data_IF_445481849881
#
_entry.id   IF_445481849881
#
_cell.length_a   1.000
_cell.length_b   1.000
_cell.length_c   1.000
_cell.angle_alpha   90.00
_cell.angle_beta   90.00
_cell.angle_gamma   90.00
#
_symmetry.space_group_name_H-M   'P 1'
#
loop_
_entity.id
_entity.type
_entity.pdbx_description
1 polymer ?
#
# COMPACT_ATOMS: atom_id res chain seq x y z
N UNK A 1 -7.23 -1.31 24.60
CA UNK A 1 -7.15 -1.09 23.35
C UNK A 1 -6.73 -1.98 22.52
N UNK A 2 -7.45 -3.08 21.45
CA UNK A 2 -7.09 -3.69 20.84
C UNK A 2 -6.01 -3.23 19.87
N UNK A 3 -4.71 -4.16 19.71
CA UNK A 3 -3.86 -4.15 18.59
C UNK A 3 -3.52 -5.35 17.53
N UNK A 4 -3.78 -5.00 16.32
CA UNK A 4 -3.34 -5.97 14.99
C UNK A 4 -1.82 -5.14 14.82
N UNK A 5 -0.75 -6.28 15.10
CA UNK A 5 0.35 -6.10 14.82
C UNK A 5 1.18 -6.67 13.94
N UNK A 6 2.18 -6.85 12.82
CA UNK A 6 2.95 -7.29 11.68
C UNK A 6 1.59 -7.56 10.81
N UNK A 7 2.16 -7.31 9.71
CA UNK A 7 1.27 -7.55 8.49
C UNK A 7 1.61 -8.55 7.79
N UNK A 8 2.62 -9.52 7.92
CA UNK A 8 2.95 -10.88 7.70
C UNK A 8 2.56 -12.14 8.04
N UNK A 9 1.45 -12.13 9.41
CA UNK A 9 1.06 -13.21 9.51
C UNK A 9 -0.34 -13.74 8.24
N UNK A 10 -0.57 -14.90 7.84
CA UNK A 10 -1.78 -15.35 6.93
C UNK A 10 -3.31 -14.68 7.27
N UNK A 11 -3.65 -14.57 8.86
CA UNK A 11 -4.54 -13.51 9.24
C UNK A 11 -4.89 -11.93 8.47
N UNK A 12 -3.23 -11.49 8.51
CA UNK A 12 -3.46 -9.68 8.46
C UNK A 12 -2.34 -9.40 7.10
N UNK A 13 -1.88 -10.43 6.94
CA UNK A 13 -1.54 -10.62 5.56
C UNK A 13 -2.03 -9.13 4.40
N UNK A 14 -3.06 -9.19 4.26
CA UNK A 14 -4.20 -8.31 3.43
C UNK A 14 -3.99 -6.47 3.74
N UNK A 15 -3.04 -6.24 5.45
CA UNK A 15 -3.02 -5.13 5.11
C UNK A 15 -1.89 -5.01 5.01
N UNK A 16 -0.83 -5.49 3.89
CA UNK A 16 0.31 -5.01 3.38
C UNK A 16 0.24 -4.85 2.10
N UNK A 17 1.24 -3.83 1.91
CA UNK A 17 1.52 -3.35 0.57
C UNK A 17 2.01 -4.83 -0.64
N UNK A 18 2.27 -5.71 -0.29
CA UNK A 18 2.82 -6.71 -0.35
C UNK A 18 1.57 -7.63 -1.30
N UNK A 19 0.63 -7.93 -0.37
CA UNK A 19 -0.77 -8.52 -0.64
C UNK A 19 -0.98 -8.05 -2.33
N UNK A 20 -1.13 -9.20 -2.90
CA UNK A 20 -1.99 -9.53 -4.25
C UNK A 20 -3.07 -9.29 -3.82
N UNK A 21 -3.91 -7.98 -4.36
CA UNK A 21 -4.58 -7.33 -4.54
C UNK A 21 -4.58 -6.15 -5.69
N UNK A 22 -5.78 -6.20 -6.60
CA UNK A 22 -5.85 -5.71 -7.66
C UNK A 22 -6.29 -4.09 -7.29
N UNK A 23 -4.82 -2.87 -7.69
CA UNK A 23 -5.29 -1.44 -7.67
C UNK A 23 -4.90 -0.75 -8.95
N UNK A 24 -5.92 0.39 -9.02
CA UNK A 24 -5.74 1.27 -10.14
C UNK A 24 -5.02 2.08 -10.02
N UNK A 25 -4.27 2.57 -10.47
CA UNK A 25 -2.81 3.13 -10.76
C UNK A 25 -2.38 4.53 -11.46
N UNK A 26 -2.21 5.06 -12.08
CA UNK A 26 -1.58 5.91 -12.93
C UNK A 26 -1.49 7.54 -12.66
N UNK A 27 -0.20 8.02 -13.23
CA UNK A 27 -0.09 9.29 -13.41
C UNK A 27 -0.09 10.58 -14.64
N UNK A 28 1.29 11.08 -14.61
CA UNK A 28 1.18 11.81 -16.45
C UNK A 28 1.86 11.45 -17.49
N UNK A 29 3.21 10.17 -16.41
CA UNK A 29 4.09 9.52 -17.20
C UNK A 29 3.60 8.12 -17.28
N UNK A 30 3.29 7.56 -16.43
CA UNK A 30 2.27 6.03 -16.78
C UNK A 30 0.75 6.07 -16.94
N UNK A 31 0.42 5.66 -17.71
CA UNK A 31 -1.10 5.28 -17.98
C UNK A 31 -2.03 4.44 -16.88
N UNK A 32 -2.79 5.32 -16.41
CA UNK A 32 -4.14 4.30 -15.59
C UNK A 32 -4.36 3.13 -15.75
N UNK A 33 -4.03 1.96 -14.97
CA UNK A 33 -3.67 0.57 -15.48
C UNK A 33 -4.28 -0.08 -14.04
N UNK A 34 -4.38 -1.57 -14.14
CA UNK A 34 -4.61 -2.52 -12.90
C UNK A 34 -2.88 -3.06 -12.36
N UNK A 35 -2.69 -2.55 -11.19
CA UNK A 35 -1.55 -3.34 -10.94
C UNK A 35 -1.61 -4.48 -9.52
N UNK A 36 -1.06 -5.52 -9.55
CA UNK A 36 -1.17 -6.54 -8.97
C UNK A 36 -1.14 -6.45 -7.26
N UNK A 37 -0.73 -5.16 -6.94
CA UNK A 37 -0.10 -4.97 -5.67
C UNK A 37 -0.01 -3.06 -5.23
N UNK A 38 -0.50 -2.91 -4.18
CA UNK A 38 0.69 -1.64 -3.85
C UNK A 38 1.83 -1.29 -3.90
N UNK A 39 2.59 -2.26 -3.62
CA UNK A 39 4.35 -2.01 -3.80
C UNK A 39 4.58 -1.64 -5.25
N UNK A 40 4.37 -2.69 -6.40
CA UNK A 40 4.44 -2.27 -7.64
C UNK A 40 4.27 -0.51 -8.12
N UNK A 41 2.77 0.22 -8.00
CA UNK A 41 2.76 1.26 -8.27
C UNK A 41 3.35 2.17 -7.44
N UNK A 42 3.92 1.84 -6.06
CA UNK A 42 4.51 2.86 -5.46
C UNK A 42 6.29 2.56 -5.41
N UNK A 43 6.80 1.66 -6.14
CA UNK A 43 8.14 1.89 -6.76
C UNK A 43 7.86 2.59 -7.87
N UNK A 44 7.21 2.28 -8.78
CA UNK A 44 7.50 3.12 -10.28
C UNK A 44 7.02 4.68 -10.22
N UNK A 45 6.31 4.93 -8.97
CA UNK A 45 5.76 6.22 -8.52
C UNK A 45 7.16 7.40 -7.99
N UNK A 46 8.30 6.68 -7.60
CA UNK A 46 9.64 6.81 -7.19
C UNK A 46 10.46 7.86 -8.28
N UNK A 47 9.99 7.47 -9.71
CA UNK A 47 10.92 8.34 -10.34
C UNK A 47 9.73 8.71 -11.55
N UNK A 48 10.24 10.14 -11.72
CA UNK A 48 10.30 10.72 -13.28
C UNK A 48 10.65 10.27 -14.82
N UNK A 49 11.89 9.59 -14.44
CA UNK A 49 12.05 9.30 -15.82
C UNK A 49 11.51 7.84 -16.06
N UNK A 50 11.14 7.93 -17.71
CA UNK A 50 10.16 6.92 -18.31
C UNK A 50 10.78 5.53 -18.26
N UNK A 51 12.32 5.47 -18.69
CA UNK A 51 13.36 4.10 -18.98
C UNK A 51 13.26 3.77 -17.52
N UNK A 52 13.23 4.41 -16.38
CA UNK A 52 13.58 3.71 -15.30
C UNK A 52 12.30 3.49 -14.88
N UNK A 53 10.67 3.51 -15.16
CA UNK A 53 9.66 2.98 -14.65
C UNK A 53 9.60 2.01 -15.75
N UNK A 54 9.86 1.72 -16.91
CA UNK A 54 9.83 0.57 -17.84
C UNK A 54 10.88 -0.46 -17.66
N UNK A 55 12.04 -0.15 -16.84
CA UNK A 55 12.80 -0.65 -15.99
C UNK A 55 11.36 -1.86 -15.15
N UNK A 56 11.17 -1.44 -14.27
CA UNK A 56 10.37 -1.78 -13.19
C UNK A 56 9.03 -2.67 -13.97
N UNK A 57 8.37 -2.23 -14.91
CA UNK A 57 7.65 -2.77 -15.27
C UNK A 57 8.14 -3.81 -16.13
N UNK A 58 9.42 -3.76 -16.97
CA UNK A 58 9.92 -4.60 -17.69
C UNK A 58 10.34 -6.37 -16.70
N UNK A 59 10.73 -6.32 -15.70
CA UNK A 59 11.10 -7.02 -14.70
C UNK A 59 10.01 -7.33 -13.89
N UNK A 60 8.67 -7.24 -13.85
CA UNK A 60 7.67 -7.58 -13.06
C UNK A 60 6.59 -8.35 -14.10
N UNK A 61 7.16 -8.54 -15.40
CA UNK A 61 6.50 -9.25 -16.16
C UNK A 61 7.23 -10.36 -16.85
N UNK A 62 8.46 -10.36 -16.29
CA UNK A 62 9.38 -11.44 -16.24
C UNK A 62 8.96 -12.97 -15.24
N UNK A 63 8.35 -12.47 -14.25
CA UNK A 63 8.44 -13.09 -12.85
C UNK A 63 6.90 -13.69 -12.52
N UNK A 64 6.49 -14.34 -12.04
CA UNK A 64 5.47 -14.81 -11.23
C UNK A 64 4.53 -14.06 -10.47
N UNK A 65 3.32 -13.68 -10.38
CA UNK A 65 2.33 -12.75 -9.90
C UNK A 65 3.02 -12.60 -8.69
N UNK A 66 3.09 -13.47 -7.15
CA UNK A 66 3.57 -13.20 -6.35
C UNK A 66 5.03 -12.85 -5.95
N UNK A 67 5.94 -12.89 -7.05
CA UNK A 67 7.38 -12.43 -6.92
C UNK A 67 7.07 -10.81 -7.42
N UNK A 68 6.19 -10.36 -8.30
CA UNK A 68 5.72 -8.97 -8.46
C UNK A 68 6.44 -7.72 -7.81
N UNK A 69 5.99 -8.03 -6.42
CA UNK A 69 6.40 -6.91 -5.28
C UNK A 69 7.84 -6.88 -5.10
N UNK A 70 7.60 -8.03 -5.05
CA UNK A 70 9.41 -7.62 -4.42
C UNK A 70 10.31 -7.39 -5.74
N UNK A 71 10.35 -7.93 -6.65
CA UNK A 71 10.82 -7.39 -7.70
C UNK A 71 10.92 -5.84 -7.88
N UNK A 72 9.50 -5.37 -8.27
CA UNK A 72 9.69 -4.07 -8.31
C UNK A 72 10.12 -3.22 -7.03
N UNK A 73 10.86 -3.80 -5.60
CA UNK A 73 11.18 -3.08 -4.83
C UNK A 73 12.15 -3.43 -4.87
N UNK A 74 13.40 -4.36 -5.63
CA UNK A 74 14.47 -4.84 -5.52
C UNK A 74 14.91 -3.77 -6.85
N UNK A 75 14.68 -3.75 -7.72
CA UNK A 75 14.74 -2.97 -8.92
C UNK A 75 14.66 -0.98 -8.74
N UNK A 76 13.59 -1.05 -7.92
CA UNK A 76 13.52 0.67 -7.69
C UNK A 76 14.44 0.77 -6.01
N UNK A 77 15.33 -0.12 -5.86
CA UNK A 77 16.65 0.32 -4.99
C UNK A 77 17.59 0.92 -5.88
N UNK A 78 18.13 0.42 -6.74
CA UNK A 78 18.90 0.48 -8.02
C UNK A 78 19.35 1.90 -8.30
N UNK A 79 17.82 2.75 -8.70
CA UNK A 79 17.67 4.19 -8.90
C UNK A 79 17.71 4.99 -7.53
N UNK A 80 17.99 6.08 -7.80
CA UNK A 80 17.86 7.61 -6.82
C UNK A 80 16.26 7.78 -7.62
N UNK A 81 15.92 8.23 -6.09
CA UNK A 81 14.24 8.51 -6.46
C UNK A 81 13.89 9.98 -7.05
N UNK A 82 13.27 10.26 -7.26
CA UNK A 82 13.14 11.99 -7.77
C UNK A 82 12.84 12.65 -6.65
N UNK A 83 13.74 13.73 -6.84
CA UNK A 83 13.92 15.06 -5.59
C UNK A 83 13.04 15.08 -4.54
N UNK A 84 11.37 14.76 -5.26
CA UNK A 84 10.30 15.50 -4.30
C UNK A 84 9.92 14.25 -2.91
N UNK A 85 10.76 12.80 -3.96
CA UNK A 85 9.87 11.73 -3.30
C UNK A 85 8.81 11.75 -1.69
N UNK A 86 10.38 12.62 -1.07
CA UNK A 86 9.47 12.68 0.71
C UNK A 86 8.63 13.38 0.85
N UNK A 87 7.88 14.08 0.01
CA UNK A 87 6.89 15.09 0.02
C UNK A 87 5.63 14.59 -0.80
N UNK A 88 6.04 13.44 -1.57
CA UNK A 88 5.12 13.01 -2.59
C UNK A 88 4.73 11.81 -1.85
N UNK A 89 5.37 10.79 -1.23
CA UNK A 89 5.70 8.80 -1.51
C UNK A 89 4.04 8.93 -0.16
N UNK A 90 3.70 10.37 0.49
CA UNK A 90 2.86 9.48 1.91
C UNK A 90 0.82 9.79 0.96
N UNK A 91 1.30 10.24 0.28
CA UNK A 91 -0.03 11.27 -1.08
C UNK A 91 0.11 9.71 -2.27
N UNK A 92 1.14 9.45 -2.49
CA UNK A 92 1.02 8.23 -3.29
C UNK A 92 0.33 6.97 -2.51
N UNK A 93 0.55 6.82 -1.31
CA UNK A 93 0.55 5.72 -0.45
C UNK A 93 -0.94 5.58 -0.46
N UNK A 94 -1.57 6.82 0.20
CA UNK A 94 -2.92 7.07 0.67
C UNK A 94 -3.64 6.82 -0.62
N UNK A 95 -3.46 7.09 -1.94
CA UNK A 95 -4.02 6.60 -2.83
C UNK A 95 -4.22 5.43 -3.17
N UNK A 96 -2.96 4.20 -2.58
CA UNK A 96 -3.47 3.35 -3.43
C UNK A 96 -3.79 2.32 -2.33
N UNK A 97 -3.54 2.44 -1.02
CA UNK A 97 -3.98 2.24 -0.23
C UNK A 97 -5.96 2.36 -0.07
N UNK A 98 -5.85 3.59 -0.82
CA UNK A 98 -7.60 3.83 -0.85
C UNK A 98 -8.17 3.39 -2.04
N UNK A 99 -7.42 3.03 -3.07
CA UNK A 99 -7.98 2.17 -3.91
C UNK A 99 -8.30 0.88 -3.81
N UNK A 100 -6.70 0.06 -3.11
CA UNK A 100 -7.52 -1.24 -2.40
C UNK A 100 -8.01 -1.12 -1.92
N UNK A 101 -8.73 -0.43 -1.18
CA UNK A 101 -9.61 -1.38 -0.14
C UNK A 101 -11.08 -0.66 -0.45
N UNK A 102 -11.49 0.25 -1.44
CA UNK A 102 -12.60 0.69 -1.79
C UNK A 102 -12.84 -0.21 -3.45
N UNK A 103 -11.84 -0.83 -3.71
CA UNK A 103 -12.15 -1.37 -5.03
C UNK A 103 -12.41 -3.36 -4.70
N UNK A 104 -11.70 -3.57 -3.76
CA UNK A 104 -11.97 -5.45 -3.58
C UNK A 104 -12.38 -5.01 -2.58
N UNK A 105 -14.07 -5.65 -2.13
CA UNK A 105 -14.71 -5.22 -1.22
C UNK A 105 -14.46 -6.44 0.13
N UNK A 106 -14.21 -7.95 -0.10
CA UNK A 106 -13.57 -8.66 0.51
C UNK A 106 -12.86 -7.97 1.63
N UNK A 107 -11.83 -7.22 1.50
CA UNK A 107 -10.65 -6.65 1.68
C UNK A 107 -11.53 -5.50 2.73
N UNK A 108 -12.29 -4.68 2.22
CA UNK A 108 -13.00 -3.52 2.88
C UNK A 108 -13.78 -4.07 4.27
N UNK A 109 -14.51 -5.34 3.51
CA UNK A 109 -15.12 -5.87 5.05
C UNK A 109 -13.77 -6.36 6.10
N UNK A 110 -12.86 -6.52 5.65
CA UNK A 110 -11.75 -7.37 6.34
C UNK A 110 -11.25 -6.20 7.29
N UNK A 111 -11.03 -4.72 6.74
CA UNK A 111 -10.76 -3.82 7.30
C UNK A 111 -11.88 -3.32 8.42
N UNK A 112 -12.62 -3.42 7.95
CA UNK A 112 -13.74 -3.00 8.92
C UNK A 112 -13.92 -3.70 10.08
N UNK A 113 -14.00 -4.75 9.93
CA UNK A 113 -14.25 -6.09 10.80
C UNK A 113 -12.63 -5.98 12.04
N UNK A 114 -11.73 -5.03 11.77
CA UNK A 114 -10.79 -4.94 12.89
C UNK A 114 -11.25 -3.89 14.19
N UNK A 115 -12.67 -3.16 13.76
CA UNK A 115 -12.87 -2.33 14.63
C UNK A 115 -12.48 -1.22 14.80
N UNK A 116 -11.82 -1.33 16.09
CA UNK A 116 -11.08 0.48 16.68
C UNK A 116 -9.57 0.02 17.12
N UNK A 117 -9.04 -1.49 16.65
CA UNK A 117 -8.20 -1.93 16.93
C UNK A 117 -6.91 -1.08 16.12
N UNK A 118 -5.18 -0.72 17.31
CA UNK A 118 -4.84 -0.23 16.45
C UNK A 118 -3.86 -0.77 14.94
N UNK A 119 -3.66 -0.19 14.27
CA UNK A 119 -3.14 -0.98 13.05
C UNK A 119 -1.54 -0.90 13.07
N UNK A 120 -0.71 -1.80 13.45
CA UNK A 120 1.03 -1.50 13.23
C UNK A 120 1.41 -2.42 12.13
N UNK A 121 2.34 -1.83 11.38
CA UNK A 121 3.57 -2.33 10.57
C UNK A 121 4.24 -2.63 11.22
N UNK A 122 4.72 -4.01 11.81
CA UNK A 122 5.88 -4.27 12.64
C UNK A 122 6.63 -4.76 11.84
N UNK A 123 8.34 -4.21 11.80
CA UNK A 123 9.26 -5.46 11.20
C UNK A 123 10.25 -4.93 12.24
N UNK A 124 11.36 -6.20 11.25
CA UNK A 124 12.45 -6.44 12.13
C UNK A 124 13.50 -5.86 11.36
N UNK A 125 13.26 -5.00 9.94
CA UNK A 125 14.62 -4.40 9.00
C UNK A 125 14.51 -3.49 8.95
N UNK A 126 14.52 -2.50 10.49
CA UNK A 126 14.35 -1.11 9.79
C UNK A 126 13.75 -0.12 9.62
N UNK A 127 12.49 -0.28 9.02
CA UNK A 127 11.66 0.56 8.79
C UNK A 127 10.95 1.24 9.86
N UNK A 128 11.10 2.22 10.30
CA UNK A 128 11.18 3.09 10.99
C UNK A 128 9.83 4.50 10.49
N UNK A 129 9.43 4.05 9.07
CA UNK A 129 9.13 5.37 8.98
C UNK A 129 7.65 4.95 8.48
N UNK A 130 7.27 3.90 7.87
CA UNK A 130 6.04 3.03 7.45
C UNK A 130 6.03 2.23 8.20
N UNK A 131 6.60 1.77 9.12
CA UNK A 131 6.43 0.98 10.23
C UNK A 131 6.58 1.14 11.85
N UNK A 132 7.16 0.07 12.55
CA UNK A 132 7.59 0.26 13.71
C UNK A 132 8.40 -0.96 13.51
N UNK A 133 9.81 -0.38 14.37
CA UNK A 133 10.95 -1.52 14.37
C UNK A 133 11.46 -1.20 15.61
N UNK A 134 11.38 -2.49 16.77
CA UNK A 134 11.56 -2.28 18.20
C UNK A 134 10.78 -1.59 18.55
N UNK A 135 9.76 -1.54 18.77
CA UNK A 135 8.58 -0.17 18.99
C UNK A 135 8.92 0.70 18.85
N UNK A 136 9.94 1.16 17.76
CA UNK A 136 10.07 2.84 17.27
C UNK A 136 9.45 2.95 16.20
N UNK A 137 9.05 4.00 16.02
CA UNK A 137 8.71 4.77 13.91
C UNK A 137 7.59 5.07 14.46
N UNK A 138 7.03 5.67 13.22
CA UNK A 138 5.84 6.88 12.78
C UNK A 138 4.93 5.81 12.61
N UNK A 139 5.05 4.20 12.05
CA UNK A 139 3.62 3.87 11.42
C UNK A 139 2.64 4.83 10.62
N UNK A 140 3.44 5.31 9.70
CA UNK A 140 2.45 5.75 8.55
C UNK A 140 1.46 4.84 8.02
N UNK A 141 1.99 3.69 7.62
CA UNK A 141 1.17 2.65 7.07
C UNK A 141 -0.15 2.56 7.55
N UNK A 142 0.58 2.42 9.16
CA UNK A 142 -0.31 1.94 9.98
C UNK A 142 -1.86 2.69 10.19
N UNK A 143 -1.06 4.12 10.17
CA UNK A 143 -2.22 5.36 10.26
C UNK A 143 -3.04 5.01 9.66
N UNK A 144 -2.33 5.59 7.85
CA UNK A 144 -3.31 5.54 6.77
C UNK A 144 -4.11 4.46 6.51
N UNK A 145 -3.95 3.50 6.59
CA UNK A 145 -5.18 1.97 6.95
C UNK A 145 -5.99 2.86 8.25
N UNK A 146 -6.08 3.28 9.28
CA UNK A 146 -7.02 3.64 9.93
C UNK A 146 -7.71 4.17 9.67
N UNK A 147 -6.79 5.66 8.95
CA UNK A 147 -7.81 6.88 8.35
C UNK A 147 -8.88 5.82 6.87
N UNK A 148 -8.42 5.09 6.11
CA UNK A 148 -9.23 4.15 5.22
C UNK A 148 -10.42 3.60 6.04
N UNK A 149 -10.13 3.06 6.75
CA UNK A 149 -11.15 2.48 7.33
C UNK A 149 -12.00 3.10 8.24
N UNK A 150 -11.81 4.30 8.67
CA UNK A 150 -12.65 5.38 9.20
C UNK A 150 -13.63 5.91 7.78
N UNK A 151 -12.74 6.18 6.83
CA UNK A 151 -13.69 6.55 5.96
C UNK A 151 -14.83 5.52 5.41
N UNK A 152 -14.13 4.37 4.74
CA UNK A 152 -15.52 2.95 4.56
C UNK A 152 -15.98 3.15 6.23
N UNK A 153 -16.22 3.41 7.25
CA UNK A 153 -17.06 3.06 8.47
C UNK A 153 -18.37 4.33 8.07
N UNK A 154 -18.05 5.69 7.86
CA UNK A 154 -18.62 6.97 7.45
C UNK A 154 -19.72 6.57 5.94
N UNK A 155 -18.99 5.89 5.34
CA UNK A 155 -20.22 5.72 3.76
C UNK A 155 -21.09 4.21 3.85
N UNK A 156 -20.44 3.47 5.00
CA UNK A 156 -21.75 1.99 5.15
C UNK A 156 -22.61 2.76 6.24
N UNK A 157 -22.32 3.71 7.17
CA UNK A 157 -23.14 4.35 7.82
C UNK A 157 -24.36 5.26 6.98
N UNK A 158 -23.51 6.22 6.21
CA UNK A 158 -24.38 6.77 5.73
C UNK A 158 -25.46 6.53 4.43
N UNK A 159 -24.49 4.88 3.94
CA UNK A 159 -25.68 4.26 3.07
C UNK A 159 -26.84 3.65 4.16
N UNK A 160 -26.53 2.90 5.01
CA UNK A 160 -27.84 2.62 5.74
C UNK A 160 -28.82 3.79 6.55
N UNK A 161 -28.71 5.26 6.75
CA UNK A 161 -29.44 6.18 7.01
C UNK A 161 -30.32 6.65 6.09
N UNK A 162 -30.29 6.59 4.94
CA UNK A 162 -30.46 6.89 3.12
C UNK A 162 -31.22 5.90 2.38
N UNK A 163 -32.12 5.26 3.30
CA UNK A 163 -32.57 4.50 2.81
C UNK A 163 -34.33 4.10 3.61
#
# INVERSE_FOLDING_TARGET
MNKISGFTTPQHRYLSNFYLAPVLWGDEITPKQIWPSNEVPYQIAKFTDPAQRASIIDAIDKVQSWQRSSMAKRIGRVYLARPDWDRVKVTVMIDLVFDKFTRNYDLAARLLSTGNAELIEENNWGDTFWGMCNGQGKNVLGRILMGVRMVLQKDFIGNKIGR
#
